data_IF_661453146891
#
_entry.id   IF_661453146891
#
_cell.length_a   1.000
_cell.length_b   1.000
_cell.length_c   1.000
_cell.angle_alpha   90.00
_cell.angle_beta   90.00
_cell.angle_gamma   90.00
#
_symmetry.space_group_name_H-M   'P 1'
#
loop_
_entity.id
_entity.type
_entity.pdbx_description
1 polymer ?
#
# COMPACT_ATOMS: atom_id res chain seq x y z
N UNK A 1 17.58 -38.56 -8.30
CA UNK A 1 16.67 -37.09 -8.10
C UNK A 1 16.49 -36.61 -9.09
N UNK A 2 14.58 -36.87 -9.36
CA UNK A 2 13.98 -36.34 -10.60
C UNK A 2 14.50 -34.95 -10.39
N UNK A 3 14.80 -34.12 -11.18
CA UNK A 3 14.82 -32.74 -11.04
C UNK A 3 13.11 -32.25 -11.81
N UNK A 4 12.88 -31.38 -10.69
CA UNK A 4 11.47 -30.90 -10.52
C UNK A 4 11.16 -30.17 -11.55
N UNK A 5 12.24 -29.17 -12.49
CA UNK A 5 11.72 -28.68 -13.29
C UNK A 5 11.67 -29.43 -14.52
N UNK A 6 10.69 -28.46 -15.90
CA UNK A 6 10.49 -29.53 -16.87
C UNK A 6 11.70 -28.87 -17.41
N UNK A 7 12.51 -29.94 -18.55
CA UNK A 7 13.54 -29.18 -19.54
C UNK A 7 12.69 -28.43 -19.97
N UNK A 8 11.64 -28.46 -20.77
CA UNK A 8 11.04 -27.47 -21.72
C UNK A 8 9.48 -26.46 -21.39
N UNK A 9 9.68 -25.18 -21.33
CA UNK A 9 8.30 -24.76 -21.10
C UNK A 9 7.63 -24.69 -22.54
N UNK A 10 6.90 -25.62 -22.87
CA UNK A 10 5.92 -25.48 -24.10
C UNK A 10 4.64 -25.59 -24.56
N UNK A 11 3.62 -25.37 -23.44
CA UNK A 11 2.47 -25.72 -23.22
C UNK A 11 2.12 -24.00 -23.26
N UNK A 12 1.66 -23.79 -24.74
CA UNK A 12 0.86 -22.93 -25.05
C UNK A 12 -0.54 -22.57 -24.14
N UNK A 13 -1.37 -24.04 -23.63
CA UNK A 13 -1.83 -23.70 -22.34
C UNK A 13 -1.77 -23.11 -21.26
N UNK A 14 -0.71 -23.15 -20.89
CA UNK A 14 -0.15 -23.40 -19.77
C UNK A 14 0.24 -21.09 -19.68
N UNK A 15 0.73 -21.18 -20.57
CA UNK A 15 1.39 -19.53 -20.34
C UNK A 15 0.23 -18.52 -20.56
N UNK A 16 -0.93 -19.27 -21.30
CA UNK A 16 -2.39 -18.30 -21.90
C UNK A 16 -2.85 -18.52 -20.02
N UNK A 17 -2.99 -19.36 -19.35
CA UNK A 17 -3.44 -19.12 -18.30
C UNK A 17 -3.06 -18.24 -17.01
N UNK A 18 -1.34 -18.65 -17.15
CA UNK A 18 -0.52 -18.04 -16.56
C UNK A 18 -1.28 -16.33 -16.87
N UNK A 19 -1.32 -15.76 -18.19
CA UNK A 19 -1.89 -13.95 -18.32
C UNK A 19 -3.22 -14.04 -18.04
N UNK A 20 -3.68 -15.00 -18.16
CA UNK A 20 -5.22 -14.78 -17.89
C UNK A 20 -5.26 -14.59 -16.03
N UNK A 21 -4.55 -15.35 -15.46
CA UNK A 21 -4.36 -15.15 -14.00
C UNK A 21 -3.93 -13.89 -13.54
N UNK A 22 -2.80 -13.20 -14.17
CA UNK A 22 -2.25 -11.95 -14.10
C UNK A 22 -3.20 -10.66 -14.28
N UNK A 23 -3.69 -11.21 -15.77
CA UNK A 23 -4.72 -10.07 -15.60
C UNK A 23 -6.07 -9.87 -14.51
N UNK A 24 -6.67 -11.18 -14.44
CA UNK A 24 -7.14 -11.12 -13.16
C UNK A 24 -7.00 -10.52 -11.84
N UNK A 25 -5.91 -10.42 -11.55
CA UNK A 25 -4.68 -9.37 -10.36
C UNK A 25 -5.10 -8.38 -10.84
N UNK A 26 -3.87 -7.92 -11.88
CA UNK A 26 -3.83 -6.08 -12.38
C UNK A 26 -5.44 -5.73 -12.05
N UNK A 27 -6.45 -6.37 -12.80
CA UNK A 27 -7.97 -5.89 -12.30
C UNK A 27 -8.20 -5.61 -10.82
N UNK A 28 -8.08 -6.72 -10.42
CA UNK A 28 -8.35 -6.24 -8.99
C UNK A 28 -7.56 -5.21 -8.31
N UNK A 29 -5.96 -5.11 -8.84
CA UNK A 29 -5.57 -4.11 -8.05
C UNK A 29 -5.53 -2.96 -8.46
N UNK A 30 -6.06 -2.51 -9.61
CA UNK A 30 -6.14 -1.46 -10.28
C UNK A 30 -7.59 -0.61 -9.52
N UNK A 31 -8.52 -1.46 -9.33
CA UNK A 31 -9.86 -1.35 -8.62
C UNK A 31 -9.76 -0.93 -7.03
N UNK A 32 -8.53 -1.78 -6.70
CA UNK A 32 -7.76 -1.34 -4.90
C UNK A 32 -7.65 -0.30 -5.21
N UNK A 33 -6.53 0.23 -5.90
CA UNK A 33 -5.92 1.52 -6.22
C UNK A 33 -6.84 3.04 -6.31
N UNK A 34 -7.84 2.38 -7.41
CA UNK A 34 -9.04 3.49 -7.78
C UNK A 34 -9.73 4.08 -6.19
N UNK A 35 -10.29 2.98 -5.42
CA UNK A 35 -10.89 2.74 -4.74
C UNK A 35 -9.76 3.80 -3.31
N UNK A 36 -8.63 4.07 -3.14
CA UNK A 36 -7.49 5.05 -2.75
C UNK A 36 -7.86 6.63 -3.25
N UNK A 37 -7.74 6.78 -4.93
CA UNK A 37 -7.85 7.75 -5.55
C UNK A 37 -9.36 8.23 -5.07
N UNK A 38 -9.91 7.74 -5.18
CA UNK A 38 -12.21 8.19 -4.84
C UNK A 38 -11.97 8.35 -3.53
N UNK A 39 -11.15 7.95 -2.69
CA UNK A 39 -11.49 8.59 -1.21
C UNK A 39 -10.84 9.68 -0.99
N UNK A 40 -9.69 10.33 -1.54
CA UNK A 40 -9.43 11.58 -1.71
C UNK A 40 -10.57 12.45 -2.02
N UNK A 41 -11.18 12.29 -3.31
CA UNK A 41 -12.16 12.99 -3.98
C UNK A 41 -13.49 12.99 -3.04
N UNK A 42 -13.94 12.12 -2.30
CA UNK A 42 -14.79 12.01 -1.03
C UNK A 42 -14.53 12.79 0.39
N UNK A 43 -13.30 12.49 0.19
CA UNK A 43 -12.95 13.72 1.71
C UNK A 43 -12.64 14.67 1.42
N UNK A 44 -12.46 15.07 -0.04
CA UNK A 44 -12.25 16.96 -0.13
C UNK A 44 -14.04 17.41 -0.20
N UNK A 45 -14.64 16.32 -0.56
CA UNK A 45 -16.21 16.83 -0.41
C UNK A 45 -16.98 16.19 0.38
N UNK A 46 -16.86 15.79 1.59
CA UNK A 46 -17.05 15.39 2.81
C UNK A 46 -17.80 14.64 2.54
N UNK A 47 -17.94 13.54 1.31
CA UNK A 47 -18.76 12.11 1.01
C UNK A 47 -18.35 11.07 2.48
N UNK A 48 -18.99 11.06 3.27
CA UNK A 48 -18.46 10.25 4.45
C UNK A 48 -19.51 8.88 4.52
N UNK A 49 -20.40 8.66 3.38
CA UNK A 49 -21.12 7.74 3.07
C UNK A 49 -20.59 6.93 2.15
N UNK A 50 -19.84 7.75 0.91
CA UNK A 50 -19.35 7.53 -0.20
C UNK A 50 -17.57 6.41 0.49
N UNK A 51 -16.60 7.37 1.44
CA UNK A 51 -15.76 6.62 2.13
C UNK A 51 -16.25 5.31 2.78
N UNK A 52 -17.51 5.03 3.10
CA UNK A 52 -17.33 3.75 3.79
C UNK A 52 -18.42 2.83 2.67
N UNK A 53 -18.33 3.37 1.97
CA UNK A 53 -19.37 2.36 0.90
C UNK A 53 -17.97 1.79 -0.30
N UNK A 54 -16.74 2.98 -0.57
CA UNK A 54 -15.51 2.28 -0.67
C UNK A 54 -15.17 1.22 0.36
N UNK A 55 -15.11 1.32 1.39
CA UNK A 55 -14.36 0.09 2.30
C UNK A 55 -15.32 -1.28 1.87
N UNK A 56 -16.49 -1.16 2.07
CA UNK A 56 -16.85 -1.88 1.86
C UNK A 56 -16.80 -3.23 0.99
N UNK A 57 -17.05 -1.96 -0.27
CA UNK A 57 -16.45 -2.40 -1.75
C UNK A 57 -15.15 -3.63 -2.25
N UNK A 58 -13.95 -2.48 -1.44
CA UNK A 58 -13.08 -3.11 -1.79
C UNK A 58 -12.81 -4.61 -0.73
N UNK A 59 -13.41 -4.91 0.25
CA UNK A 59 -13.73 -6.05 1.02
C UNK A 59 -14.26 -7.33 0.32
N UNK A 60 -15.06 -6.96 -0.40
CA UNK A 60 -15.90 -7.82 -0.92
C UNK A 60 -15.56 -8.31 -2.94
N UNK A 61 -14.46 -6.96 -3.22
CA UNK A 61 -13.74 -6.94 -4.57
C UNK A 61 -13.17 -8.19 -5.06
N UNK A 62 -12.00 -8.44 -3.57
CA UNK A 62 -11.05 -9.25 -3.49
C UNK A 62 -11.52 -10.88 -4.17
N UNK A 63 -12.83 -11.46 -3.63
CA UNK A 63 -13.20 -12.09 -2.99
C UNK A 63 -13.82 -12.69 -4.92
N UNK A 64 -14.84 -11.61 -5.13
CA UNK A 64 -15.02 -11.36 -6.72
C UNK A 64 -14.31 -11.91 -7.85
N UNK A 65 -13.16 -10.82 -7.75
CA UNK A 65 -12.13 -11.24 -8.76
C UNK A 65 -11.50 -12.33 -9.05
N UNK A 66 -11.36 -13.33 -7.55
CA UNK A 66 -10.65 -14.85 -7.66
C UNK A 66 -11.67 -15.50 -7.92
N UNK A 67 -12.92 -15.32 -7.87
CA UNK A 67 -14.33 -15.96 -8.48
C UNK A 67 -14.04 -16.22 -9.71
N UNK A 68 -14.40 -14.45 -10.14
CA UNK A 68 -14.29 -14.50 -11.38
C UNK A 68 -13.35 -15.31 -12.86
N UNK A 69 -12.09 -15.25 -12.27
CA UNK A 69 -10.70 -15.28 -12.95
C UNK A 69 -10.94 -16.94 -12.86
N UNK A 70 -10.98 -17.67 -11.28
CA UNK A 70 -11.25 -19.20 -11.55
C UNK A 70 -12.30 -19.59 -12.55
N UNK A 71 -13.33 -18.83 -12.47
CA UNK A 71 -14.32 -19.40 -13.75
C UNK A 71 -14.06 -19.30 -15.05
N UNK A 72 -13.22 -18.16 -15.38
CA UNK A 72 -12.91 -18.10 -16.42
C UNK A 72 -11.68 -18.91 -16.91
N UNK A 73 -11.13 -19.07 -15.90
CA UNK A 73 -10.09 -20.86 -16.18
C UNK A 73 -10.75 -21.63 -16.56
N UNK A 74 -11.94 -22.06 -15.77
CA UNK A 74 -12.51 -23.35 -15.62
C UNK A 74 -13.89 -23.46 -17.29
N UNK A 75 -13.90 -22.16 -17.35
CA UNK A 75 -15.01 -22.24 -18.74
C UNK A 75 -13.63 -22.49 -20.59
N UNK A 76 -12.42 -21.61 -19.89
CA UNK A 76 -12.19 -21.53 -21.18
C UNK A 76 -10.79 -22.63 -21.27
N UNK A 77 -10.38 -23.19 -20.39
CA UNK A 77 -9.33 -24.18 -20.14
C UNK A 77 -9.25 -25.55 -19.68
N UNK A 78 -10.71 -25.74 -19.39
CA UNK A 78 -11.10 -27.35 -18.74
C UNK A 78 -10.02 -27.43 -17.28
N UNK A 79 -9.65 -26.10 -16.29
CA UNK A 79 -8.66 -25.93 -15.75
C UNK A 79 -8.74 -27.51 -14.74
N UNK A 80 -10.02 -27.30 -14.48
CA UNK A 80 -10.55 -28.46 -13.73
C UNK A 80 -9.11 -30.26 -14.11
N UNK A 81 -9.60 -30.47 -14.92
CA UNK A 81 -9.40 -31.68 -16.16
C UNK A 81 -7.67 -31.64 -16.55
N UNK A 82 -7.15 -30.09 -15.77
CA UNK A 82 -6.05 -30.39 -16.50
C UNK A 82 -4.94 -31.18 -15.46
N UNK A 83 -3.40 -31.73 -15.89
CA UNK A 83 -2.34 -32.50 -15.45
C UNK A 83 -1.84 -31.31 -14.77
N UNK A 84 -1.11 -32.09 -13.23
CA UNK A 84 -0.06 -31.35 -12.64
C UNK A 84 1.03 -31.05 -13.18
N UNK A 85 1.51 -31.52 -14.30
CA UNK A 85 2.82 -30.60 -15.05
C UNK A 85 2.08 -29.89 -15.83
N UNK A 86 0.64 -29.97 -16.11
CA UNK A 86 0.44 -28.14 -16.88
C UNK A 86 0.16 -27.07 -15.67
N UNK A 87 0.12 -27.56 -14.72
CA UNK A 87 0.02 -26.20 -13.72
C UNK A 87 1.20 -25.99 -13.33
N UNK A 88 2.16 -26.77 -13.27
CA UNK A 88 3.60 -26.65 -13.25
C UNK A 88 3.84 -26.17 -13.89
N UNK A 89 3.96 -25.85 -15.03
CA UNK A 89 3.88 -24.85 -16.02
C UNK A 89 3.30 -23.73 -16.07
N UNK A 90 2.31 -23.46 -15.76
CA UNK A 90 1.86 -21.99 -15.18
C UNK A 90 2.25 -21.76 -14.36
N UNK A 91 3.00 -22.32 -13.05
CA UNK A 91 3.31 -21.55 -12.01
C UNK A 91 4.82 -20.85 -12.69
N UNK A 92 5.40 -22.24 -13.53
CA UNK A 92 6.50 -21.33 -14.04
C UNK A 92 6.57 -20.07 -14.99
N UNK A 93 6.01 -20.08 -15.96
CA UNK A 93 5.48 -18.87 -16.60
C UNK A 93 4.82 -17.62 -15.69
N UNK A 94 4.14 -18.29 -14.69
CA UNK A 94 3.44 -16.82 -13.65
C UNK A 94 4.91 -16.13 -13.37
N UNK A 95 5.79 -16.48 -12.86
CA UNK A 95 6.94 -16.64 -12.37
C UNK A 95 7.58 -15.28 -13.02
N UNK A 96 7.83 -16.00 -14.31
CA UNK A 96 8.63 -15.21 -15.73
C UNK A 96 7.80 -13.89 -15.57
N UNK A 97 6.35 -13.69 -15.61
CA UNK A 97 5.52 -12.54 -15.77
C UNK A 97 5.52 -11.66 -14.50
N UNK A 98 6.20 -11.95 -13.20
CA UNK A 98 5.73 -11.45 -12.24
C UNK A 98 7.00 -10.34 -12.08
N UNK A 99 8.19 -10.40 -12.98
CA UNK A 99 9.27 -9.86 -13.05
C UNK A 99 9.10 -8.51 -12.89
N UNK A 100 8.49 -8.10 -13.88
CA UNK A 100 7.82 -6.55 -14.15
C UNK A 100 6.51 -5.60 -13.44
N UNK A 101 6.48 -6.54 -12.45
CA UNK A 101 5.14 -6.00 -11.32
C UNK A 101 6.17 -5.05 -9.91
N UNK A 102 5.46 -4.11 -9.62
CA UNK A 102 5.48 -3.71 -8.18
C UNK A 102 4.77 -3.85 -7.30
N UNK A 103 3.95 -5.28 -7.14
CA UNK A 103 3.42 -5.87 -6.25
C UNK A 103 3.24 -7.20 -6.64
N UNK A 104 4.76 -8.09 -6.47
CA UNK A 104 4.62 -9.41 -6.85
C UNK A 104 4.05 -10.33 -5.85
N UNK A 105 4.31 -9.71 -4.58
CA UNK A 105 3.79 -10.69 -3.36
C UNK A 105 2.53 -10.71 -3.58
N UNK A 106 1.70 -9.18 -3.57
CA UNK A 106 0.50 -9.55 -4.15
C UNK A 106 -0.25 -10.60 -5.10
N UNK A 107 0.44 -10.35 -6.24
CA UNK A 107 0.35 -10.82 -7.42
C UNK A 107 0.23 -12.86 -7.23
N UNK A 108 1.41 -13.42 -6.29
CA UNK A 108 1.50 -14.64 -5.64
C UNK A 108 0.59 -15.06 -4.66
N UNK A 109 -0.23 -14.34 -3.80
CA UNK A 109 -1.25 -14.35 -3.25
C UNK A 109 -2.32 -14.80 -3.62
N UNK A 110 -2.90 -13.67 -4.82
CA UNK A 110 -3.71 -13.63 -5.65
C UNK A 110 -3.71 -15.22 -6.54
N UNK A 111 -2.79 -15.78 -7.46
CA UNK A 111 -2.70 -17.26 -7.83
C UNK A 111 -2.66 -17.94 -6.70
N UNK A 112 -2.49 -18.35 -5.44
CA UNK A 112 -2.93 -18.80 -4.60
C UNK A 112 -4.67 -19.39 -4.44
N UNK A 113 -5.11 -17.88 -4.04
CA UNK A 113 -6.29 -17.81 -4.24
C UNK A 113 -7.23 -18.55 -5.24
N UNK A 114 -6.67 -18.12 -6.28
CA UNK A 114 -7.40 -18.73 -7.27
C UNK A 114 -7.51 -20.42 -7.95
N UNK A 115 -5.83 -20.60 -7.60
CA UNK A 115 -5.46 -22.27 -8.10
C UNK A 115 -5.98 -23.14 -6.64
N UNK A 116 -6.11 -22.66 -5.67
CA UNK A 116 -6.58 -23.78 -4.55
C UNK A 116 -8.69 -23.98 -4.29
N UNK A 117 -8.73 -22.54 -5.28
CA UNK A 117 -10.27 -22.81 -5.69
C UNK A 117 -10.76 -23.63 -6.21
N UNK A 118 -9.68 -23.71 -7.89
CA UNK A 118 -10.12 -24.32 -9.00
C UNK A 118 -10.08 -26.34 -8.35
N UNK A 119 -8.35 -26.28 -7.72
CA UNK A 119 -8.21 -27.44 -7.47
C UNK A 119 -9.20 -28.12 -6.37
N UNK A 120 -9.09 -27.59 -5.56
CA UNK A 120 -9.91 -27.82 -4.04
C UNK A 120 -8.92 -28.23 -3.16
N UNK A 121 -9.03 -28.48 -1.79
CA UNK A 121 -7.95 -29.19 -0.56
C UNK A 121 -7.28 -29.74 -1.40
N UNK A 122 -7.29 -30.64 -2.02
CA UNK A 122 -6.39 -31.72 -2.76
C UNK A 122 -5.18 -31.91 -2.48
N UNK A 123 -4.47 -30.64 -3.25
CA UNK A 123 -3.22 -30.38 -3.35
C UNK A 123 -2.71 -28.96 -2.96
N UNK A 124 -2.32 -28.96 -1.31
CA UNK A 124 -1.70 -28.69 -0.84
C UNK A 124 -0.07 -29.24 -0.79
N UNK A 125 0.24 -28.39 -2.02
CA UNK A 125 1.55 -29.46 -2.79
C UNK A 125 2.61 -28.04 -2.88
N UNK A 126 3.52 -27.94 -2.32
CA UNK A 126 4.32 -26.63 -2.38
C UNK A 126 4.76 -26.55 -3.94
N UNK A 127 4.75 -27.14 -4.63
CA UNK A 127 4.47 -27.66 -6.50
C UNK A 127 3.94 -26.80 -7.07
N UNK A 128 2.69 -26.47 -6.26
CA UNK A 128 1.64 -26.09 -7.31
C UNK A 128 1.19 -24.45 -6.59
N UNK A 129 1.64 -23.88 -5.12
CA UNK A 129 1.22 -23.09 -4.65
C UNK A 129 2.78 -22.22 -4.18
N UNK A 130 2.66 -20.77 -4.01
CA UNK A 130 4.03 -19.97 -3.35
C UNK A 130 3.88 -20.06 -2.02
N UNK A 131 4.75 -20.40 -1.54
CA UNK A 131 4.62 -21.01 0.21
C UNK A 131 5.63 -19.70 0.63
N UNK A 132 6.39 -19.61 -0.49
CA UNK A 132 7.66 -18.50 -0.09
C UNK A 132 7.97 -17.30 -1.18
N UNK A 133 7.61 -15.96 -0.81
CA UNK A 133 8.18 -15.00 -2.39
C UNK A 133 9.09 -15.16 -3.27
N UNK A 134 9.01 -15.92 -4.23
CA UNK A 134 9.58 -15.69 -5.41
C UNK A 134 10.70 -14.64 -5.82
N UNK A 135 10.08 -13.58 -5.96
CA UNK A 135 10.56 -11.94 -6.19
C UNK A 135 11.14 -11.52 -4.96
N UNK A 136 11.93 -10.83 -4.73
CA UNK A 136 12.44 -10.30 -3.79
C UNK A 136 11.45 -8.62 -3.92
N UNK A 137 11.06 -7.90 -3.02
CA UNK A 137 10.70 -6.51 -3.00
C UNK A 137 11.60 -5.74 -2.71
N UNK A 138 12.95 -6.00 -2.43
CA UNK A 138 14.26 -4.80 -1.68
C UNK A 138 14.25 -4.35 -2.62
N UNK A 139 14.41 -4.62 -4.47
CA UNK A 139 14.92 -3.86 -5.59
C UNK A 139 13.93 -4.01 -6.84
N UNK A 140 12.51 -3.07 -6.20
CA UNK A 140 11.24 -3.07 -7.60
C UNK A 140 12.03 -1.62 -7.72
N UNK A 141 12.61 -1.57 -8.94
CA UNK A 141 12.91 -0.79 -10.21
C UNK A 141 11.62 -0.26 -11.00
N UNK A 142 11.54 1.30 -10.82
CA UNK A 142 10.59 1.85 -11.82
C UNK A 142 10.55 2.66 -12.92
N UNK A 143 10.80 1.87 -13.69
CA UNK A 143 12.23 2.28 -15.17
C UNK A 143 10.58 3.24 -15.73
N UNK A 144 9.48 3.45 -15.94
CA UNK A 144 8.37 4.50 -16.53
C UNK A 144 8.42 5.72 -15.33
N UNK A 145 8.56 7.03 -16.32
CA UNK A 145 9.04 8.58 -16.12
C UNK A 145 8.60 8.81 -14.53
N UNK A 146 9.56 9.66 -13.72
CA UNK A 146 9.12 9.16 -12.57
C UNK A 146 8.04 9.73 -11.55
N UNK A 147 7.71 8.11 -11.47
CA UNK A 147 6.43 7.45 -10.87
C UNK A 147 7.15 8.76 -9.59
N UNK A 148 6.07 8.93 -8.57
CA UNK A 148 5.40 9.89 -7.68
C UNK A 148 6.66 8.50 -6.25
N UNK A 149 7.45 9.16 -6.30
CA UNK A 149 8.61 8.23 -5.40
C UNK A 149 7.43 7.86 -4.09
N UNK A 150 7.57 6.70 -3.39
CA UNK A 150 6.53 6.35 -2.41
C UNK A 150 6.84 7.10 -1.05
N UNK A 151 7.76 7.40 -1.14
CA UNK A 151 7.66 9.00 -0.05
C UNK A 151 9.08 10.14 -0.65
N UNK A 152 8.45 11.25 0.50
CA UNK A 152 9.67 12.14 -0.20
C UNK A 152 10.03 12.62 1.14
N UNK A 153 11.49 13.18 0.97
CA UNK A 153 12.05 13.73 1.91
C UNK A 153 12.05 15.00 2.08
N UNK A 154 12.31 15.77 3.19
CA UNK A 154 12.58 17.33 3.25
C UNK A 154 13.46 17.37 4.31
N UNK A 155 14.00 18.32 4.05
CA UNK A 155 15.21 19.55 5.15
C UNK A 155 14.95 20.75 5.74
N UNK A 156 14.49 20.51 6.71
CA UNK A 156 14.87 21.52 7.60
C UNK A 156 15.80 22.17 8.28
N UNK A 157 16.88 21.34 7.94
CA UNK A 157 18.31 22.22 8.51
C UNK A 157 18.40 22.09 10.15
N UNK A 158 17.35 22.13 10.95
CA UNK A 158 16.59 22.22 12.24
C UNK A 158 15.36 22.72 12.69
N UNK A 159 15.08 22.50 14.00
CA UNK A 159 14.08 22.62 14.61
C UNK A 159 13.18 23.92 14.22
N UNK A 160 14.16 25.10 13.91
CA UNK A 160 13.55 26.08 13.53
C UNK A 160 13.05 26.22 12.08
N UNK A 161 13.88 25.75 11.31
CA UNK A 161 13.07 25.07 9.92
C UNK A 161 11.64 24.18 9.77
N UNK A 162 11.48 24.02 10.87
CA UNK A 162 10.64 22.65 10.64
C UNK A 162 8.96 23.51 10.12
N UNK A 163 8.23 24.55 10.48
CA UNK A 163 7.21 24.78 9.96
C UNK A 163 7.25 25.21 8.61
N UNK A 164 8.73 25.93 7.88
CA UNK A 164 8.23 25.79 6.19
C UNK A 164 7.95 24.60 5.82
N UNK A 165 9.04 23.58 6.03
CA UNK A 165 9.49 22.65 5.71
C UNK A 165 7.74 21.66 5.39
N UNK A 166 6.91 21.53 6.82
CA UNK A 166 5.67 21.39 7.16
C UNK A 166 4.45 21.90 6.22
N UNK A 167 4.62 22.70 6.07
CA UNK A 167 3.62 23.73 5.11
C UNK A 167 3.59 23.29 3.86
N UNK A 168 5.00 23.18 3.23
CA UNK A 168 5.30 22.71 2.03
C UNK A 168 5.09 21.02 1.73
N UNK A 169 5.27 20.23 2.55
CA UNK A 169 4.48 19.22 2.83
C UNK A 169 3.84 18.63 2.78
N UNK A 170 2.58 19.53 3.65
CA UNK A 170 1.09 19.41 3.31
C UNK A 170 0.89 20.07 2.26
N UNK A 171 1.25 20.99 1.52
CA UNK A 171 0.97 21.69 0.21
C UNK A 171 1.20 20.67 -1.14
N UNK A 172 1.92 19.78 -0.55
CA UNK A 172 2.28 18.68 -2.02
C UNK A 172 1.35 17.62 -2.16
N UNK A 173 0.52 17.71 -1.16
CA UNK A 173 -0.91 16.52 -1.13
C UNK A 173 -1.88 17.43 -2.32
N UNK A 174 -1.74 18.82 -2.06
CA UNK A 174 -2.76 18.86 -3.00
C UNK A 174 -4.43 18.83 -3.46
N UNK A 175 -4.57 18.96 -1.77
CA UNK A 175 -6.03 18.97 -0.89
C UNK A 175 -6.64 20.27 -1.50
N UNK A 176 -7.74 20.14 -2.42
CA UNK A 176 -8.87 21.21 -2.77
C UNK A 176 -9.31 22.31 -1.79
N UNK A 177 -9.69 21.88 -0.09
CA UNK A 177 -10.42 22.52 0.64
C UNK A 177 -9.12 23.27 1.38
N UNK A 178 -9.45 24.86 1.51
CA UNK A 178 -8.89 25.60 2.49
C UNK A 178 -8.39 25.00 3.61
N UNK A 179 -7.58 25.26 4.04
CA UNK A 179 -7.35 24.97 5.97
C UNK A 179 -8.28 26.71 6.53
N UNK A 180 -8.87 26.43 7.70
CA UNK A 180 -9.30 27.60 8.82
C UNK A 180 -8.05 28.69 9.07
N UNK A 181 -6.83 27.60 9.57
CA UNK A 181 -5.65 28.32 9.91
C UNK A 181 -4.41 27.53 10.28
N UNK A 182 -4.07 27.51 8.61
CA UNK A 182 -2.80 26.51 8.99
C UNK A 182 -1.57 27.00 9.73
N UNK A 183 -1.23 28.23 9.45
CA UNK A 183 -0.39 28.85 10.25
C UNK A 183 -0.35 28.53 12.03
N UNK A 184 -1.26 28.69 12.13
CA UNK A 184 -1.97 28.75 13.89
C UNK A 184 -1.43 27.26 14.09
N UNK A 185 -1.90 26.05 13.22
CA UNK A 185 -2.38 24.82 13.55
C UNK A 185 -0.45 24.40 13.37
N UNK A 186 0.16 24.69 12.17
CA UNK A 186 1.49 24.38 11.92
C UNK A 186 2.76 25.11 13.51
N UNK A 187 2.13 26.24 13.46
CA UNK A 187 2.74 26.84 15.14
C UNK A 187 2.74 25.33 16.23
N UNK A 188 1.67 25.02 16.32
CA UNK A 188 1.10 24.37 17.49
C UNK A 188 1.71 22.90 17.34
N UNK A 189 2.06 22.32 15.61
CA UNK A 189 2.04 21.45 15.41
C UNK A 189 3.59 21.41 15.71
N UNK A 190 4.48 21.93 15.14
CA UNK A 190 6.20 22.51 15.34
C UNK A 190 6.41 22.64 16.84
N UNK A 191 5.66 23.25 17.80
CA UNK A 191 5.39 23.28 19.23
C UNK A 191 6.10 21.87 19.65
N UNK A 192 4.84 21.00 19.58
CA UNK A 192 4.70 19.62 19.54
C UNK A 192 5.72 18.98 19.49
N UNK A 193 6.60 18.93 18.27
CA UNK A 193 7.66 18.04 17.50
C UNK A 193 8.85 18.63 18.12
N UNK A 194 8.82 20.11 18.51
CA UNK A 194 9.94 20.46 19.53
C UNK A 194 10.13 19.76 20.91
N UNK A 195 8.60 20.17 21.31
CA UNK A 195 8.82 19.49 22.82
C UNK A 195 8.80 17.95 22.59
N UNK A 196 8.97 17.06 22.08
CA UNK A 196 9.07 15.78 21.30
C UNK A 196 10.73 15.24 21.81
N UNK A 197 11.56 16.51 21.24
CA UNK A 197 12.46 16.12 20.50
C UNK A 197 13.37 17.03 21.50
N UNK A 198 12.82 17.99 22.72
CA UNK A 198 13.82 18.21 23.87
C UNK A 198 14.86 17.69 24.38
N UNK A 199 14.80 16.35 24.34
CA UNK A 199 16.11 15.72 24.88
C UNK A 199 16.91 15.40 23.55
N UNK A 200 17.78 15.55 22.20
CA UNK A 200 18.20 15.71 21.31
C UNK A 200 18.56 16.99 21.15
N UNK A 201 19.99 16.91 20.48
CA UNK A 201 20.37 18.19 20.03
C UNK A 201 19.76 17.70 18.32
N UNK A 202 19.83 18.84 17.24
CA UNK A 202 19.82 18.88 16.05
C UNK A 202 21.01 17.94 15.44
N UNK A 203 20.95 16.62 14.76
CA UNK A 203 21.92 16.23 14.19
C UNK A 203 22.27 16.79 12.86
N UNK A 204 23.66 16.50 11.98
CA UNK A 204 23.48 17.34 10.60
C UNK A 204 22.50 16.62 9.74
N UNK A 205 21.94 15.70 9.41
CA UNK A 205 20.96 14.78 9.14
C UNK A 205 19.59 14.73 9.21
N UNK A 206 19.23 15.87 10.10
CA UNK A 206 17.84 16.27 10.47
C UNK A 206 16.96 16.18 9.41
N UNK A 207 16.09 15.31 9.13
CA UNK A 207 15.45 15.28 8.26
C UNK A 207 13.51 14.89 8.60
N UNK A 208 12.62 14.76 7.63
CA UNK A 208 11.15 14.84 7.13
C UNK A 208 10.90 13.90 6.42
N UNK A 209 10.76 12.57 6.48
CA UNK A 209 9.99 11.90 5.14
C UNK A 209 8.53 11.48 5.44
N UNK A 210 7.83 11.94 4.39
CA UNK A 210 6.24 11.70 4.30
C UNK A 210 6.28 10.82 2.86
N UNK A 211 5.34 10.10 3.20
CA UNK A 211 4.32 8.59 2.38
C UNK A 211 3.69 10.00 1.99
N UNK A 212 3.56 9.35 0.00
CA UNK A 212 3.22 10.34 -1.01
C UNK A 212 2.01 10.81 -1.03
N UNK A 213 1.14 9.54 -0.49
CA UNK A 213 -0.30 9.60 -0.60
C UNK A 213 -1.22 9.35 0.77
N UNK A 214 -2.25 9.99 1.23
CA UNK A 214 -2.86 10.13 2.25
C UNK A 214 -3.52 8.95 2.29
N UNK A 215 -3.96 8.49 3.57
CA UNK A 215 -3.82 7.40 4.15
C UNK A 215 -5.76 7.98 4.72
N UNK A 216 -6.53 7.48 4.38
CA UNK A 216 -8.12 7.77 4.76
C UNK A 216 -8.84 6.84 5.64
N UNK A 217 -9.49 7.09 6.64
CA UNK A 217 -10.34 6.33 7.40
C UNK A 217 -11.24 7.47 7.96
N UNK A 218 -12.62 7.26 8.16
CA UNK A 218 -13.70 7.91 8.58
C UNK A 218 -13.76 9.14 7.82
N UNK A 219 -13.47 9.77 8.77
CA UNK A 219 -13.77 11.19 8.21
C UNK A 219 -12.38 12.20 8.62
N UNK A 220 -10.97 11.46 8.50
CA UNK A 220 -10.06 11.70 9.07
C UNK A 220 -8.90 11.39 7.66
N UNK A 221 -8.14 12.03 7.33
CA UNK A 221 -7.14 11.80 6.36
C UNK A 221 -5.55 12.04 7.43
N UNK A 222 -4.73 10.79 7.14
CA UNK A 222 -3.90 10.53 7.75
C UNK A 222 -2.37 11.02 6.99
N UNK A 223 -1.56 12.10 7.18
CA UNK A 223 -0.07 12.27 6.21
C UNK A 223 0.59 11.29 6.99
N UNK A 224 1.06 10.23 6.78
CA UNK A 224 1.99 9.11 7.63
C UNK A 224 3.68 10.13 7.33
N UNK A 225 4.41 9.65 8.30
CA UNK A 225 5.68 10.41 8.03
C UNK A 225 6.58 9.85 9.08
N UNK A 226 7.82 10.35 8.99
CA UNK A 226 9.02 10.32 10.67
C UNK A 226 9.65 11.30 10.33
N UNK A 227 10.39 11.42 11.39
CA UNK A 227 11.53 12.41 11.30
C UNK A 227 12.91 11.56 11.72
N UNK A 228 13.97 11.57 10.95
CA UNK A 228 15.03 11.28 11.10
C UNK A 228 15.95 12.73 11.98
N UNK A 229 16.37 12.15 13.02
CA UNK A 229 17.27 12.82 13.56
C UNK A 229 18.55 12.03 14.20
N UNK A 230 20.10 11.92 13.45
CA UNK A 230 21.06 11.11 14.03
C UNK A 230 20.38 9.75 13.74
N UNK A 231 20.60 8.95 14.64
CA UNK A 231 20.67 7.18 14.63
C UNK A 231 18.88 7.40 14.96
N UNK A 232 18.36 8.61 15.49
CA UNK A 232 16.73 8.32 16.03
C UNK A 232 15.58 8.45 14.98
N UNK A 233 14.66 7.45 14.36
CA UNK A 233 13.80 7.53 14.24
C UNK A 233 12.61 7.43 14.76
N UNK A 234 11.58 8.69 14.68
CA UNK A 234 10.50 8.90 15.59
C UNK A 234 8.98 9.47 14.29
N UNK A 235 8.10 8.66 14.82
CA UNK A 235 6.82 8.83 13.95
C UNK A 235 6.63 10.21 14.04
N UNK A 236 6.07 10.64 12.92
CA UNK A 236 5.50 11.97 12.17
C UNK A 236 3.82 11.87 11.62
N UNK A 237 2.98 11.47 12.41
CA UNK A 237 1.70 11.49 11.86
C UNK A 237 0.46 12.66 11.70
N UNK A 238 0.53 13.58 10.88
CA UNK A 238 -0.64 14.37 10.93
C UNK A 238 -1.80 14.21 10.71
N UNK A 239 -3.38 14.31 11.24
CA UNK A 239 -4.42 14.12 11.67
C UNK A 239 -5.10 15.15 10.56
N UNK A 240 -5.44 15.56 9.59
CA UNK A 240 -6.38 16.22 8.95
C UNK A 240 -8.04 15.69 8.97
N UNK A 241 -8.39 17.08 9.16
CA UNK A 241 -10.10 16.71 9.45
C UNK A 241 -10.93 17.96 9.10
N UNK A 242 -12.22 17.91 8.37
CA UNK A 242 -13.11 18.80 8.93
C UNK A 242 -13.81 19.46 9.90
N UNK A 243 -13.38 20.88 9.76
CA UNK A 243 -14.25 21.13 10.59
C UNK A 243 -15.41 22.00 10.26
N UNK A 244 -16.97 22.52 11.37
CA UNK A 244 -17.78 22.49 10.91
C UNK A 244 -18.45 23.21 9.90
N UNK A 245 -17.36 24.20 9.41
CA UNK A 245 -17.58 25.18 7.90
C UNK A 245 -16.94 24.35 6.73
N UNK A 246 -16.06 22.96 6.94
CA UNK A 246 -15.72 22.71 6.02
C UNK A 246 -14.41 22.70 5.25
N UNK A 247 -14.03 23.65 6.42
CA UNK A 247 -12.22 23.88 6.16
C UNK A 247 -11.42 22.72 7.13
N UNK A 248 -10.26 23.03 6.34
CA UNK A 248 -9.38 21.68 6.91
C UNK A 248 -8.69 22.24 8.37
N UNK A 249 -8.68 21.14 9.40
CA UNK A 249 -7.54 21.85 10.50
C UNK A 249 -6.53 20.80 10.12
N UNK A 250 -5.31 20.87 11.23
CA UNK A 250 -4.75 19.61 11.65
C UNK A 250 -5.65 19.72 13.15
N UNK A 251 -5.92 18.40 13.01
CA UNK A 251 -6.79 18.01 14.63
C UNK A 251 -5.62 17.49 15.50
N UNK A 252 -4.81 16.74 15.19
CA UNK A 252 -4.06 16.12 15.82
C UNK A 252 -2.60 15.61 15.39
N UNK A 253 -1.91 15.42 16.33
CA UNK A 253 -0.43 14.87 15.90
C UNK A 253 0.22 13.61 16.48
N UNK A 254 0.53 12.51 15.84
CA UNK A 254 0.95 11.19 16.46
C UNK A 254 2.44 11.23 16.41
N UNK A 255 3.16 11.46 17.74
CA UNK A 255 5.00 11.35 17.57
C UNK A 255 5.79 10.18 18.28
N UNK A 256 4.53 8.66 18.77
CA UNK A 256 5.20 7.87 19.61
C UNK A 256 4.46 7.08 18.79
N UNK A 257 4.98 5.62 18.71
CA UNK A 257 5.19 4.53 18.55
C UNK A 257 3.95 4.39 19.33
N UNK A 258 3.21 4.09 20.19
CA UNK A 258 2.30 3.84 20.68
C UNK A 258 0.85 4.47 20.16
N UNK A 259 1.00 5.56 19.77
CA UNK A 259 -0.13 6.59 19.09
C UNK A 259 -0.26 5.60 18.06
N UNK A 260 0.62 5.40 17.10
CA UNK A 260 0.59 4.71 16.26
C UNK A 260 0.06 3.62 15.98
N UNK A 261 0.46 2.61 17.22
CA UNK A 261 -0.48 1.45 17.35
C UNK A 261 -1.69 1.07 17.25
N UNK A 262 -2.23 2.09 18.19
CA UNK A 262 -3.82 2.64 18.15
C UNK A 262 -4.45 2.54 16.68
N UNK A 263 -3.52 3.72 16.01
CA UNK A 263 -4.39 4.09 15.18
C UNK A 263 -4.24 2.94 13.79
N UNK A 264 -2.94 2.09 14.04
CA UNK A 264 -3.08 0.87 13.09
C UNK A 264 -3.77 -0.74 13.92
N UNK A 265 -4.29 -0.74 15.42
CA UNK A 265 -5.14 -1.98 15.50
C UNK A 265 -6.15 -2.50 14.81
N UNK A 266 -6.19 -3.76 14.96
CA UNK A 266 -6.73 -4.59 14.05
C UNK A 266 -8.47 -4.61 14.36
N UNK A 267 -8.36 -3.49 15.19
CA UNK A 267 -9.96 -3.53 16.05
C UNK A 267 -10.54 -2.22 14.91
N UNK A 268 -9.92 -1.12 14.65
CA UNK A 268 -10.24 -0.67 13.51
C UNK A 268 -10.00 -0.72 11.61
N UNK A 269 -11.57 -0.08 11.09
CA UNK A 269 -10.99 -0.13 9.63
C UNK A 269 -10.10 -0.12 9.13
N UNK A 270 -9.77 -0.78 8.05
CA UNK A 270 -8.46 -0.49 7.37
C UNK A 270 -8.46 0.64 6.67
N UNK A 271 -7.80 1.45 6.22
CA UNK A 271 -6.94 2.64 5.53
C UNK A 271 -7.50 2.27 3.78
N UNK A 272 -8.08 3.38 3.28
CA UNK A 272 -8.20 3.84 1.66
C UNK A 272 -6.69 4.70 1.68
N UNK A 273 -6.44 3.99 0.53
CA UNK A 273 -4.88 4.54 0.26
C UNK A 273 -4.71 3.90 -1.04
N UNK A 274 -4.62 5.03 -1.97
CA UNK A 274 -3.63 4.52 -3.49
C UNK A 274 -2.00 4.27 -3.19
N UNK A 275 -1.56 3.05 -3.72
CA UNK A 275 -0.31 2.33 -3.16
C UNK A 275 0.48 2.25 -4.29
N UNK A 276 1.16 1.91 -5.07
CA UNK A 276 1.63 1.78 -6.01
C UNK A 276 2.56 0.38 -5.57
N UNK A 277 3.41 0.94 -4.97
CA UNK A 277 4.14 -0.31 -4.51
C UNK A 277 3.55 -0.54 -2.90
N UNK A 278 3.01 -1.33 -2.24
CA UNK A 278 2.98 -1.54 -1.41
C UNK A 278 3.83 -2.21 -0.33
N UNK A 279 4.63 -3.45 -0.62
CA UNK A 279 6.36 -3.41 -0.16
C UNK A 279 7.16 -2.12 0.16
N UNK A 280 7.08 -1.44 -0.19
CA UNK A 280 7.32 -0.16 -0.24
C UNK A 280 7.03 0.49 1.37
N UNK A 281 5.57 0.91 1.16
CA UNK A 281 5.10 1.45 2.15
C UNK A 281 5.09 0.50 3.63
N UNK A 282 4.78 -0.87 3.23
CA UNK A 282 4.73 -1.74 4.62
C UNK A 282 6.19 -1.39 5.40
N UNK A 283 7.07 -1.32 4.60
CA UNK A 283 9.00 -1.02 4.35
C UNK A 283 8.86 0.27 5.41
N UNK A 284 8.10 1.31 4.92
CA UNK A 284 8.42 2.70 5.61
C UNK A 284 7.59 2.52 6.80
N UNK A 285 6.58 1.95 7.05
CA UNK A 285 5.83 1.66 8.71
C UNK A 285 6.28 0.86 9.55
N UNK A 286 7.10 0.03 9.10
CA UNK A 286 8.09 -0.94 9.44
C UNK A 286 9.09 -0.49 10.86
N UNK A 287 9.56 0.45 9.52
CA UNK A 287 10.87 1.92 10.86
C UNK A 287 9.92 2.95 11.73
N UNK A 288 8.61 2.56 11.96
CA UNK A 288 7.51 3.24 12.74
C UNK A 288 6.84 2.51 13.71
N UNK A 289 7.01 1.04 13.49
CA UNK A 289 5.84 0.48 13.89
C UNK A 289 7.15 -1.34 13.64
N UNK A 290 8.19 -1.13 14.67
CA UNK A 290 9.12 -2.42 14.40
C UNK A 290 8.35 -3.74 15.30
N UNK A 291 7.25 -3.68 15.52
CA UNK A 291 6.54 -4.99 16.04
C UNK A 291 4.62 -5.42 15.77
#
# INVERSE_FOLDING_TARGET
>A
MNNPFPKLLSSQVAFDMAQTLLQGFMRHYSIFRDAGRLAKEAFENQDWHGIRQLLRDRITFYDQRVIETAHHLEEEFDAHALSDEIWQQVKLHYIGLLSNLHQPELAETFFNSVTTRILASKYFNNKFIFVRPTISTEYLENDEAPSKPSYRAYYPGDTQGLQPVLKSLIASFDLKNPFENLDRDLDLTTKLIKESLSSTTSSTDFQIHALSTIFFRNKTAYIMGRIINGEKISPLVLALMHNPKGELVIDGILLSEVDLRLIFSFTHSYFLVDMEVPSAYVTFMRSLLPH
#
